data_IF_775252352258
#
_entry.id   IF_775252352258
#
_cell.length_a   1.000
_cell.length_b   1.000
_cell.length_c   1.000
_cell.angle_alpha   90.00
_cell.angle_beta   90.00
_cell.angle_gamma   90.00
#
_symmetry.space_group_name_H-M   'P 1'
#
loop_
_entity.id
_entity.type
_entity.pdbx_description
1 polymer ?
#
# COMPACT_ATOMS: atom_id res chain seq x y z
N UNK A 1 4.94 17.45 -16.54
CA UNK A 1 5.45 15.89 -15.88
C UNK A 1 5.29 16.34 -17.44
N UNK A 2 4.65 15.86 -18.50
CA UNK A 2 5.04 15.44 -19.62
C UNK A 2 6.01 15.90 -20.21
N UNK A 3 6.88 17.22 -20.11
CA UNK A 3 7.86 17.65 -20.98
C UNK A 3 9.02 16.82 -20.41
N UNK A 4 9.15 16.00 -19.34
CA UNK A 4 10.11 15.46 -18.58
C UNK A 4 10.24 13.87 -18.76
N UNK A 5 9.13 14.00 -19.66
CA UNK A 5 8.69 11.88 -19.59
C UNK A 5 8.12 11.37 -18.91
N UNK A 6 7.43 12.16 -18.36
CA UNK A 6 6.73 11.09 -16.85
C UNK A 6 5.49 10.33 -17.33
N UNK A 7 4.99 9.55 -17.42
CA UNK A 7 3.71 8.92 -17.78
C UNK A 7 2.56 8.84 -17.49
N UNK A 8 3.48 8.54 -15.77
CA UNK A 8 2.82 7.43 -14.84
C UNK A 8 2.75 8.11 -13.28
N UNK A 9 1.57 8.69 -13.14
CA UNK A 9 1.72 8.77 -11.57
C UNK A 9 1.03 8.40 -10.55
N UNK A 10 1.37 7.82 -9.40
CA UNK A 10 0.41 7.85 -7.55
C UNK A 10 -0.20 8.87 -7.37
N UNK A 11 -1.31 8.97 -7.87
CA UNK A 11 -2.05 9.88 -6.78
C UNK A 11 -2.98 9.82 -5.24
N UNK A 12 -1.95 10.56 -4.63
CA UNK A 12 -2.33 10.29 -3.28
C UNK A 12 -3.20 11.34 -2.64
N UNK A 13 -4.04 11.32 -1.76
CA UNK A 13 -4.29 12.32 -0.63
C UNK A 13 -3.27 13.26 -0.03
N UNK A 14 -2.02 12.39 0.54
CA UNK A 14 -0.92 12.88 1.27
C UNK A 14 -1.71 12.64 2.96
N UNK A 15 -0.81 12.68 3.76
CA UNK A 15 -1.20 13.21 4.75
C UNK A 15 -1.67 14.65 5.47
N UNK A 16 -2.49 14.15 6.48
CA UNK A 16 -3.27 15.36 7.16
C UNK A 16 -2.58 15.44 8.67
N UNK A 17 -1.47 17.32 8.43
CA UNK A 17 -0.67 17.00 9.46
C UNK A 17 -1.96 18.48 10.25
N UNK A 18 -1.50 18.07 11.79
CA UNK A 18 -1.99 18.81 12.58
C UNK A 18 -2.42 20.47 12.68
N UNK A 19 -0.72 20.81 12.13
CA UNK A 19 -0.57 22.09 12.31
C UNK A 19 -0.58 22.82 10.94
N UNK A 20 -1.31 21.98 9.90
CA UNK A 20 -1.10 22.97 8.60
C UNK A 20 -2.27 22.42 8.13
N UNK A 21 -3.50 23.62 8.02
CA UNK A 21 -4.61 23.14 7.34
C UNK A 21 -4.29 22.87 5.72
N UNK A 22 -5.29 21.49 5.44
CA UNK A 22 -5.60 21.19 3.90
C UNK A 22 -5.63 22.43 3.14
N UNK A 23 -5.50 22.21 2.24
CA UNK A 23 -5.52 22.93 0.98
C UNK A 23 -7.25 22.45 0.51
N UNK A 24 -8.37 23.13 -0.08
CA UNK A 24 -9.59 22.30 0.16
C UNK A 24 -9.71 21.64 -1.68
N UNK A 25 -8.76 21.91 -2.37
CA UNK A 25 -8.73 21.73 -4.04
C UNK A 25 -9.24 20.62 -4.16
N UNK A 26 -8.51 19.37 -3.44
CA UNK A 26 -8.98 17.54 -3.61
C UNK A 26 -8.64 17.45 -1.75
N UNK A 27 -10.28 16.62 -1.48
CA UNK A 27 -10.50 16.19 -0.62
C UNK A 27 -10.13 14.94 -0.24
N UNK A 28 -10.41 13.85 -1.64
CA UNK A 28 -9.72 12.75 -1.39
C UNK A 28 -9.09 12.40 -2.78
N UNK A 29 -8.03 11.02 -2.98
CA UNK A 29 -7.18 10.93 -3.95
C UNK A 29 -8.61 10.75 -5.33
N UNK A 30 -9.76 10.55 -5.11
CA UNK A 30 -10.52 10.08 -5.86
C UNK A 30 -10.92 11.66 -7.00
N UNK A 31 -10.75 12.86 -6.10
CA UNK A 31 -11.08 13.83 -7.13
C UNK A 31 -9.83 14.47 -7.80
N UNK A 32 -8.62 14.35 -6.98
CA UNK A 32 -7.24 14.64 -8.12
C UNK A 32 -7.33 13.51 -9.02
N UNK A 33 -7.99 12.28 -9.24
CA UNK A 33 -7.79 11.30 -10.21
C UNK A 33 -8.68 11.72 -10.98
N UNK A 34 -9.65 12.41 -11.24
CA UNK A 34 -11.31 12.43 -12.01
C UNK A 34 -10.35 14.23 -12.55
N UNK A 35 -9.62 14.88 -11.85
CA UNK A 35 -9.38 16.35 -12.34
C UNK A 35 -8.13 15.77 -13.45
N UNK A 36 -7.11 15.21 -13.22
CA UNK A 36 -6.15 14.53 -13.75
C UNK A 36 -6.58 13.73 -15.38
N UNK A 37 -8.14 12.86 -15.00
CA UNK A 37 -8.29 12.52 -16.04
C UNK A 37 -8.95 13.14 -17.16
N UNK A 38 -9.43 14.53 -17.03
CA UNK A 38 -10.30 15.05 -17.21
C UNK A 38 -9.26 16.24 -18.27
N UNK A 39 -8.51 16.83 -17.19
CA UNK A 39 -6.85 17.91 -17.80
C UNK A 39 -5.84 16.95 -18.67
N UNK A 40 -5.31 15.78 -18.57
CA UNK A 40 -4.64 15.09 -19.20
C UNK A 40 -5.04 13.72 -19.11
N UNK A 41 -5.34 12.90 -20.24
CA UNK A 41 -6.19 11.60 -19.95
C UNK A 41 -5.08 10.64 -20.35
N UNK A 42 -4.02 11.14 -20.80
CA UNK A 42 -3.05 10.17 -21.49
C UNK A 42 -2.13 9.69 -20.36
N UNK A 43 -2.17 10.60 -18.80
CA UNK A 43 -1.74 9.78 -17.55
C UNK A 43 -1.79 8.11 -17.26
N UNK A 44 -0.98 7.90 -17.12
CA UNK A 44 -1.90 6.20 -16.41
C UNK A 44 -1.46 6.81 -14.80
N UNK A 45 -2.76 6.49 -14.17
CA UNK A 45 -2.80 6.24 -12.86
C UNK A 45 -2.78 5.26 -11.75
N UNK A 46 -2.00 5.44 -11.04
CA UNK A 46 -1.98 4.39 -9.72
C UNK A 46 -2.61 5.08 -8.54
N UNK A 47 -3.43 3.98 -7.97
CA UNK A 47 -3.98 4.51 -6.56
C UNK A 47 -3.33 3.62 -5.52
N UNK A 48 -3.36 4.35 -4.52
CA UNK A 48 -3.49 3.44 -3.35
C UNK A 48 -4.05 2.72 -2.70
N UNK A 49 -3.90 1.32 -2.53
CA UNK A 49 -4.82 0.78 -1.46
C UNK A 49 -4.41 -0.50 -0.37
N UNK A 50 -5.58 -0.86 0.56
CA UNK A 50 -4.86 -0.94 1.77
C UNK A 50 -5.48 -2.68 1.98
N UNK A 51 -4.88 -3.55 2.15
CA UNK A 51 -4.99 -4.94 2.46
C UNK A 51 -5.60 -4.97 3.87
N UNK A 52 -5.09 -4.31 4.82
CA UNK A 52 -5.71 -4.13 6.48
C UNK A 52 -6.25 -3.29 6.64
N UNK A 53 -6.88 -2.89 5.53
CA UNK A 53 -8.01 -1.63 5.36
C UNK A 53 -7.15 -0.28 5.71
N UNK A 54 -8.20 0.74 5.28
CA UNK A 54 -7.69 2.47 5.51
C UNK A 54 -8.37 2.83 6.63
N UNK A 55 -7.09 3.84 7.77
CA UNK A 55 -7.14 3.82 8.99
C UNK A 55 -8.74 4.69 9.09
N UNK A 56 -9.17 5.41 7.64
CA UNK A 56 -10.12 6.47 7.83
C UNK A 56 -11.31 5.62 7.25
N UNK A 57 -11.49 4.30 6.90
CA UNK A 57 -13.03 3.70 6.78
C UNK A 57 -13.21 2.70 7.43
N UNK A 58 -14.36 3.48 7.84
CA UNK A 58 -15.34 2.79 9.37
C UNK A 58 -15.44 1.21 9.24
N UNK A 59 -15.68 0.65 8.12
CA UNK A 59 -15.45 -0.93 7.90
C UNK A 59 -14.15 -1.30 6.46
N UNK A 60 -14.25 -2.57 6.56
CA UNK A 60 -13.72 -3.18 4.59
C UNK A 60 -14.25 -3.01 4.02
N UNK A 61 -15.60 -3.02 4.23
CA UNK A 61 -16.86 -3.21 3.09
C UNK A 61 -16.99 -1.89 2.77
N UNK A 62 -16.83 -0.72 3.23
CA UNK A 62 -16.80 0.46 3.11
C UNK A 62 -15.64 1.27 2.01
N UNK A 63 -14.39 0.71 3.09
CA UNK A 63 -13.18 0.77 2.55
C UNK A 63 -12.69 0.24 0.85
N UNK A 64 -13.74 -0.53 0.58
CA UNK A 64 -13.14 -1.59 -0.99
C UNK A 64 -14.36 -1.17 -1.60
N UNK A 65 -15.65 -0.70 -1.24
CA UNK A 65 -16.52 0.42 -2.13
C UNK A 65 -15.73 1.94 -2.48
N UNK A 66 -14.97 2.34 -1.42
CA UNK A 66 -14.05 3.68 -2.03
C UNK A 66 -13.05 2.88 -3.00
N UNK A 67 -12.56 2.24 -3.09
CA UNK A 67 -11.78 1.84 -3.91
C UNK A 67 -12.34 1.37 -4.92
N UNK A 68 -13.15 0.51 -5.16
CA UNK A 68 -14.23 0.91 -6.48
C UNK A 68 -14.44 1.91 -7.22
N UNK A 69 -15.18 3.18 -6.34
CA UNK A 69 -14.73 4.63 -6.65
C UNK A 69 -13.53 5.27 -7.19
N UNK A 70 -12.40 4.78 -6.79
CA UNK A 70 -10.98 5.35 -7.28
C UNK A 70 -10.20 5.02 -8.56
N UNK A 71 -10.92 3.10 -8.73
CA UNK A 71 -10.62 3.04 -10.04
C UNK A 71 -11.52 3.34 -11.06
N UNK A 72 -12.91 3.71 -10.55
CA UNK A 72 -13.89 3.95 -11.47
C UNK A 72 -13.57 5.50 -11.82
N UNK A 73 -12.75 6.18 -11.13
CA UNK A 73 -12.48 7.53 -11.46
C UNK A 73 -11.28 7.68 -12.24
N UNK A 74 -10.71 6.45 -12.60
CA UNK A 74 -9.73 6.34 -13.92
C UNK A 74 -8.60 5.43 -13.33
N UNK A 75 -8.17 4.98 -11.98
CA UNK A 75 -7.02 4.09 -11.94
C UNK A 75 -6.40 3.09 -12.91
N UNK A 76 -5.62 3.12 -12.89
CA UNK A 76 -4.93 1.99 -14.31
C UNK A 76 -4.37 0.23 -13.41
N UNK A 77 -4.13 1.33 -12.61
CA UNK A 77 -3.21 0.12 -11.59
C UNK A 77 -3.56 0.20 -9.96
N UNK A 78 -3.05 -0.20 -8.97
CA UNK A 78 -3.12 -0.40 -7.47
C UNK A 78 -1.83 -0.85 -6.64
N UNK A 79 -1.34 -0.11 -5.91
CA UNK A 79 -0.04 -0.70 -5.25
C UNK A 79 -0.87 -0.11 -3.63
N UNK A 80 -0.84 -1.38 -3.17
CA UNK A 80 -0.99 -1.57 -1.56
C UNK A 80 -0.01 -1.20 -0.88
N UNK A 81 -0.28 -0.34 0.43
CA UNK A 81 -0.07 -0.15 1.62
C UNK A 81 0.76 -1.51 2.02
N UNK A 82 2.39 -1.25 2.70
CA UNK A 82 3.39 -2.20 3.18
C UNK A 82 2.45 -3.30 4.10
N UNK A 83 2.57 -4.39 4.34
CA UNK A 83 1.82 -5.56 4.61
C UNK A 83 2.90 -6.80 5.31
N UNK A 84 2.78 -7.19 6.04
CA UNK A 84 3.54 -8.14 6.57
C UNK A 84 3.14 -9.90 6.80
N UNK A 85 2.28 -10.10 6.01
CA UNK A 85 0.90 -11.23 6.67
C UNK A 85 0.30 -11.47 5.09
N UNK A 86 0.67 -12.04 4.15
CA UNK A 86 0.15 -12.34 2.52
C UNK A 86 -0.86 -13.58 2.32
N UNK A 87 -2.10 -13.52 3.68
CA UNK A 87 -3.29 -13.81 3.75
C UNK A 87 -4.22 -12.88 3.88
N UNK A 88 -3.51 -12.05 4.20
CA UNK A 88 -4.22 -10.64 4.60
C UNK A 88 -4.24 -9.63 2.98
N UNK A 89 -3.42 -10.29 2.01
CA UNK A 89 -3.34 -9.19 0.44
C UNK A 89 -4.25 -10.61 -0.13
N UNK A 90 -4.32 -11.95 0.19
CA UNK A 90 -5.37 -12.67 -0.75
C UNK A 90 -6.03 -12.07 -0.30
N UNK A 91 -6.89 -12.25 0.67
CA UNK A 91 -8.46 -11.81 1.60
C UNK A 91 -8.85 -10.63 0.77
N UNK A 92 -7.96 -9.60 0.56
CA UNK A 92 -8.35 -8.17 -0.13
C UNK A 92 -8.42 -8.41 -1.38
N UNK A 93 -7.88 -9.01 -2.06
CA UNK A 93 -7.51 -9.20 -3.78
C UNK A 93 -8.94 -10.12 -3.77
N UNK A 94 -9.42 -11.15 -3.18
CA UNK A 94 -10.75 -11.32 -3.26
C UNK A 94 -11.76 -10.60 -2.69
N UNK A 95 -12.19 -9.78 -2.43
CA UNK A 95 -12.65 -8.77 -2.03
C UNK A 95 -13.22 -7.89 -3.12
N UNK A 96 -11.75 -7.17 -4.37
CA UNK A 96 -11.48 -6.69 -4.73
C UNK A 96 -12.06 -7.36 -6.12
N UNK A 97 -12.16 -8.47 -6.32
CA UNK A 97 -12.50 -9.26 -7.57
C UNK A 97 -13.93 -9.65 -7.32
N UNK A 98 -15.01 -9.63 -6.18
CA UNK A 98 -16.40 -9.43 -5.67
C UNK A 98 -16.82 -8.30 -5.66
N UNK A 99 -16.15 -6.84 -6.14
CA UNK A 99 -16.40 -5.61 -5.66
C UNK A 99 -16.39 -5.46 -7.40
N UNK A 100 -15.91 -6.52 -8.46
CA UNK A 100 -15.30 -5.68 -9.70
C UNK A 100 -14.44 -5.07 -10.19
N UNK A 101 -13.15 -5.02 -9.37
CA UNK A 101 -12.03 -4.18 -9.08
C UNK A 101 -10.98 -5.37 -10.37
N UNK A 102 -10.91 -5.01 -11.54
CA UNK A 102 -10.20 -5.87 -12.37
C UNK A 102 -8.36 -5.14 -12.54
N UNK A 103 -8.24 -3.90 -11.90
CA UNK A 103 -6.81 -3.44 -12.64
C UNK A 103 -6.01 -4.29 -11.54
N UNK A 104 -4.35 -4.28 -12.09
CA UNK A 104 -3.89 -4.76 -11.72
C UNK A 104 -3.45 -4.24 -10.24
N UNK A 105 -3.11 -5.11 -9.66
CA UNK A 105 -3.14 -5.05 -8.02
C UNK A 105 -1.12 -5.03 -7.48
N UNK A 106 -0.72 -4.57 -7.08
CA UNK A 106 0.59 -4.71 -7.05
C UNK A 106 1.04 -4.90 -5.23
N UNK A 107 1.54 -6.13 -4.86
CA UNK A 107 1.84 -6.09 -3.61
C UNK A 107 3.42 -5.42 -2.65
N UNK A 108 2.89 -4.28 -1.66
CA UNK A 108 4.43 -3.41 -1.38
C UNK A 108 4.50 -4.24 -0.02
N UNK A 109 6.29 -4.09 -0.39
CA UNK A 109 6.57 -5.19 0.54
C UNK A 109 7.85 -4.46 0.77
N UNK A 110 8.22 -4.03 2.05
CA UNK A 110 9.33 -3.46 2.96
C UNK A 110 9.47 -4.41 3.45
N UNK A 111 11.18 -4.80 3.09
CA UNK A 111 12.45 -5.32 3.87
C UNK A 111 12.41 -4.72 5.42
N UNK A 112 12.41 -5.10 6.24
CA UNK A 112 12.40 -4.48 7.84
C UNK A 112 14.16 -4.91 8.42
N UNK A 113 14.68 -4.09 8.38
CA UNK A 113 16.01 -3.83 8.05
C UNK A 113 17.07 -3.67 9.59
N UNK A 114 16.06 -3.20 10.44
CA UNK A 114 16.41 -2.52 11.89
C UNK A 114 15.25 -2.35 12.56
N UNK A 115 15.46 -2.66 13.83
CA UNK A 115 14.97 -2.69 14.85
C UNK A 115 14.04 -0.68 14.94
N UNK A 116 14.48 0.23 15.05
CA UNK A 116 14.30 1.70 14.89
C UNK A 116 13.45 1.90 13.39
N UNK A 117 13.39 1.13 12.46
CA UNK A 117 12.54 1.29 11.08
C UNK A 117 11.10 0.21 11.45
N UNK A 118 11.14 -0.71 12.33
CA UNK A 118 10.20 -1.28 12.39
C UNK A 118 8.84 -0.66 13.70
N UNK A 119 9.93 0.17 14.74
CA UNK A 119 9.02 0.93 15.78
C UNK A 119 8.85 1.94 15.24
N UNK A 120 9.09 2.91 14.22
CA UNK A 120 8.92 4.36 13.36
C UNK A 120 7.45 3.71 12.65
N UNK A 121 7.54 2.43 11.95
CA UNK A 121 6.52 1.85 11.06
C UNK A 121 5.12 1.82 11.81
N UNK A 122 5.29 1.12 13.15
CA UNK A 122 4.11 0.81 14.32
C UNK A 122 3.42 2.20 14.51
N UNK A 123 4.64 3.39 14.36
CA UNK A 123 3.76 4.52 14.82
C UNK A 123 3.29 5.29 13.91
N UNK A 124 3.79 5.47 13.01
CA UNK A 124 3.23 6.07 11.73
C UNK A 124 2.12 5.36 10.85
N UNK A 125 1.94 4.30 11.21
CA UNK A 125 1.02 3.65 10.28
C UNK A 125 -0.29 2.27 11.05
N UNK A 126 -0.77 3.14 11.82
CA UNK A 126 -1.51 2.54 13.02
C UNK A 126 -2.91 1.29 12.39
N UNK A 127 -2.28 1.22 10.94
CA UNK A 127 -3.59 -0.57 10.96
C UNK A 127 -2.41 -1.05 10.30
N UNK A 128 -1.33 -1.41 10.30
CA UNK A 128 -0.48 -2.50 9.98
C UNK A 128 -0.24 -3.41 11.04
N UNK A 129 -0.37 -4.51 11.13
CA UNK A 129 0.05 -6.16 12.25
C UNK A 129 1.26 -6.35 11.53
N UNK A 130 1.83 -6.42 12.27
CA UNK A 130 3.18 -7.24 12.74
C UNK A 130 2.56 -8.92 13.24
N UNK A 131 2.87 -9.59 12.38
CA UNK A 131 2.14 -10.97 12.56
C UNK A 131 3.49 -11.98 13.85
N UNK A 132 2.99 -12.97 14.62
CA UNK A 132 3.65 -13.58 15.35
C UNK A 132 4.84 -13.69 15.08
N UNK A 133 4.89 -14.39 13.80
CA UNK A 133 6.63 -15.16 13.34
C UNK A 133 7.21 -13.51 13.03
N UNK A 134 6.88 -12.32 12.80
CA UNK A 134 7.86 -11.27 12.50
C UNK A 134 8.36 -10.75 13.86
N UNK A 135 6.99 -10.63 14.97
CA UNK A 135 7.34 -9.94 16.14
C UNK A 135 8.72 -10.68 16.48
N UNK A 136 8.16 -12.40 17.03
CA UNK A 136 9.28 -12.75 17.65
C UNK A 136 10.77 -13.03 16.58
N UNK A 137 11.02 -12.47 15.80
CA UNK A 137 12.19 -12.27 15.15
C UNK A 137 12.42 -10.52 15.52
N UNK A 138 11.86 -9.84 15.80
CA UNK A 138 12.39 -8.42 16.34
C UNK A 138 12.61 -8.46 18.12
N UNK A 139 11.94 -9.27 18.50
CA UNK A 139 11.97 -9.77 19.90
C UNK A 139 13.45 -10.60 20.37
N UNK A 140 13.49 -11.34 19.31
CA UNK A 140 14.98 -12.33 19.25
C UNK A 140 16.26 -11.39 18.91
N UNK A 141 16.07 -10.66 17.91
CA UNK A 141 17.39 -9.70 17.75
C UNK A 141 17.35 -8.81 18.00
N UNK A 142 17.02 -8.30 18.96
CA UNK A 142 16.50 -7.02 20.03
C UNK A 142 18.31 -5.73 19.93
N UNK A 143 19.09 -6.82 20.22
CA UNK A 143 20.25 -6.39 20.26
C UNK A 143 21.55 -7.19 19.25
N UNK A 144 21.01 -7.72 18.31
CA UNK A 144 21.83 -8.10 16.77
C UNK A 144 21.26 -7.34 16.01
N UNK A 145 21.70 -6.11 15.68
CA UNK A 145 21.58 -5.98 14.38
C UNK A 145 21.68 -6.45 13.58
N UNK A 146 22.85 -7.34 13.45
CA UNK A 146 23.33 -8.05 12.13
C UNK A 146 22.79 -8.78 11.53
N UNK A 147 22.29 -9.90 12.78
CA UNK A 147 20.60 -11.13 12.42
C UNK A 147 19.60 -9.97 12.40
N UNK A 148 19.09 -9.30 12.90
CA UNK A 148 17.74 -9.14 12.60
C UNK A 148 17.73 -8.27 11.42
N UNK A 149 18.83 -7.64 10.90
CA UNK A 149 18.67 -7.51 8.84
C UNK A 149 19.19 -8.57 8.20
N UNK A 150 19.27 -9.78 8.39
CA UNK A 150 19.45 -10.99 7.86
C UNK A 150 18.09 -11.70 8.06
N UNK A 151 17.89 -11.59 9.26
CA UNK A 151 16.47 -12.25 9.42
C UNK A 151 15.04 -11.42 8.63
N UNK A 152 15.20 -10.24 9.21
CA UNK A 152 14.13 -9.33 8.47
C UNK A 152 14.33 -9.38 6.61
N UNK A 153 15.01 -9.02 6.25
CA UNK A 153 15.32 -9.38 4.85
C UNK A 153 15.17 -10.99 3.91
N UNK A 154 15.28 -11.97 5.27
CA UNK A 154 14.70 -13.07 5.30
C UNK A 154 13.55 -13.83 4.55
N UNK A 155 12.57 -12.91 5.45
CA UNK A 155 11.08 -12.92 5.55
C UNK A 155 10.70 -12.06 4.23
N UNK A 156 11.26 -11.03 3.95
CA UNK A 156 10.33 -10.00 3.14
C UNK A 156 10.75 -11.19 1.51
N UNK A 157 11.79 -11.41 1.60
CA UNK A 157 12.35 -12.63 0.42
C UNK A 157 11.09 -13.69 0.42
N UNK A 158 11.11 -14.41 2.02
CA UNK A 158 10.08 -15.30 1.95
C UNK A 158 8.42 -15.01 1.15
N UNK A 159 8.12 -13.94 1.74
CA UNK A 159 6.80 -13.29 1.09
C UNK A 159 6.57 -12.70 -0.19
N UNK A 160 7.68 -12.56 -0.79
CA UNK A 160 7.95 -12.13 -2.43
C UNK A 160 7.54 -13.59 -3.12
N UNK A 161 8.68 -14.49 -2.50
CA UNK A 161 8.47 -15.82 -3.44
C UNK A 161 7.09 -16.06 -3.31
N UNK A 162 6.33 -16.23 -2.19
CA UNK A 162 4.64 -16.92 -2.15
C UNK A 162 4.14 -16.31 -2.93
N UNK A 163 4.11 -14.61 -2.71
CA UNK A 163 3.46 -13.57 -3.88
C UNK A 163 3.73 -14.35 -5.20
N UNK A 164 4.81 -14.23 -5.57
CA UNK A 164 4.98 -14.19 -7.04
C UNK A 164 4.81 -15.93 -7.38
N UNK A 165 4.81 -17.08 -6.34
CA UNK A 165 4.15 -17.97 -6.89
C UNK A 165 2.81 -17.88 -6.94
N UNK A 166 2.17 -17.07 -6.55
CA UNK A 166 0.24 -16.95 -6.73
C UNK A 166 -0.09 -16.15 -7.80
N UNK A 167 1.42 -16.00 -9.02
CA UNK A 167 0.95 -14.96 -9.98
C UNK A 167 0.10 -13.56 -9.71
N UNK A 168 0.83 -12.95 -8.68
CA UNK A 168 0.52 -11.97 -8.19
C UNK A 168 1.26 -10.61 -9.77
N UNK A 169 0.45 -9.42 -9.43
CA UNK A 169 0.04 -8.27 -10.75
C UNK A 169 1.74 -7.74 -10.68
N UNK A 170 2.22 -7.63 -9.55
CA UNK A 170 3.64 -7.28 -9.16
C UNK A 170 4.45 -7.17 -8.05
N UNK A 171 5.33 -6.73 -7.55
CA UNK A 171 5.77 -6.26 -6.34
C UNK A 171 6.27 -5.06 -6.24
N UNK A 172 6.06 -4.29 -5.51
CA UNK A 172 6.57 -3.17 -5.05
C UNK A 172 7.19 -2.86 -4.15
N UNK A 173 8.53 -2.65 -4.03
CA UNK A 173 9.68 -2.46 -2.32
C UNK A 173 9.46 -0.92 -2.40
N UNK A 174 9.48 -1.04 -1.11
CA UNK A 174 9.52 0.46 0.01
C UNK A 174 10.72 0.91 0.53
#
# INVERSE_FOLDING_TARGET
LDKVGVHRILALRGDIFPDVAPKDDFKYATDLIEYIKEEAPHFDIIGACYPEGHPDSPDRVSDIRNLKKKVDAGCSSLVTQLFFDNDRFYDFQERCILAGIEVPIHAGIMPILNRNQALRLLKTCENIKLPRKFRAILDKYEHDPESLRSAGLAYAIDQIVDLVTQDVAGVHLY
#
